data_IF_287862649826
#
_entry.id   IF_287862649826
#
_cell.length_a   1.000
_cell.length_b   1.000
_cell.length_c   1.000
_cell.angle_alpha   90.00
_cell.angle_beta   90.00
_cell.angle_gamma   90.00
#
_symmetry.space_group_name_H-M   'P 1'
#
loop_
_entity.id
_entity.type
_entity.pdbx_description
1 polymer ?
#
# COMPACT_ATOMS: atom_id res chain seq x y z
N UNK A 1 5.45 12.31 -9.47
CA UNK A 1 4.34 11.91 -9.46
C UNK A 1 3.92 10.73 -9.12
N UNK A 2 2.83 9.97 -8.14
CA UNK A 2 2.83 8.86 -7.53
C UNK A 2 1.89 8.26 -8.94
N UNK A 3 0.77 8.68 -9.49
CA UNK A 3 0.01 8.21 -10.41
C UNK A 3 1.17 7.27 -11.71
N UNK A 4 1.92 8.53 -12.17
CA UNK A 4 2.77 7.72 -13.45
C UNK A 4 3.58 6.75 -12.76
N UNK A 5 4.08 6.92 -11.77
CA UNK A 5 5.24 5.35 -10.97
C UNK A 5 3.66 4.09 -11.39
N UNK A 6 2.94 4.20 -10.61
CA UNK A 6 2.09 3.08 -10.70
C UNK A 6 1.58 2.85 -12.22
N UNK A 7 1.68 3.51 -13.17
CA UNK A 7 1.42 3.33 -14.25
C UNK A 7 2.51 2.94 -14.84
N UNK A 8 3.48 2.51 -14.43
CA UNK A 8 4.94 2.62 -14.62
C UNK A 8 5.46 3.13 -15.97
N UNK A 9 4.89 4.35 -16.23
CA UNK A 9 5.23 5.13 -17.78
C UNK A 9 6.54 5.78 -17.36
N UNK A 10 7.19 6.10 -16.19
CA UNK A 10 8.33 6.96 -16.21
C UNK A 10 9.23 5.88 -14.59
N UNK A 11 10.60 6.84 -15.24
CA UNK A 11 11.41 6.00 -14.53
C UNK A 11 12.25 4.32 -14.81
N UNK A 12 11.37 3.42 -14.84
CA UNK A 12 11.88 2.20 -15.48
C UNK A 12 10.71 1.89 -17.01
N UNK A 13 12.00 1.39 -17.89
CA UNK A 13 11.16 0.44 -18.38
C UNK A 13 10.16 -0.21 -18.64
N UNK A 14 9.03 -0.29 -18.90
CA UNK A 14 7.80 -1.10 -19.09
C UNK A 14 7.97 -2.65 -19.31
N UNK A 15 9.11 -2.90 -20.16
CA UNK A 15 9.43 -4.42 -20.14
C UNK A 15 10.56 -5.13 -19.65
N UNK A 16 10.89 -4.12 -18.89
CA UNK A 16 11.96 -5.26 -17.31
C UNK A 16 11.06 -4.81 -16.25
N UNK A 17 11.53 -5.82 -15.62
CA UNK A 17 10.87 -6.03 -14.12
C UNK A 17 11.24 -4.54 -13.33
N UNK A 18 10.55 -3.98 -12.61
CA UNK A 18 10.54 -2.82 -11.77
C UNK A 18 11.58 -3.09 -10.54
N UNK A 19 12.82 -1.87 -10.40
CA UNK A 19 13.10 -2.03 -9.30
C UNK A 19 12.66 -2.14 -8.34
N UNK A 20 13.34 -2.15 -7.27
CA UNK A 20 12.49 -2.29 -5.37
C UNK A 20 12.28 -0.43 -5.15
N UNK A 21 12.66 0.11 -5.30
CA UNK A 21 12.37 1.39 -5.96
C UNK A 21 10.94 1.77 -6.14
N UNK A 22 10.95 1.52 -7.57
CA UNK A 22 9.80 1.50 -8.25
C UNK A 22 8.68 0.70 -7.58
N UNK A 23 9.13 -0.39 -7.46
CA UNK A 23 7.98 -1.05 -6.52
C UNK A 23 7.30 -0.83 -5.52
N UNK A 24 7.79 0.12 -4.67
CA UNK A 24 7.67 0.81 -3.08
C UNK A 24 6.78 2.13 -3.85
N UNK A 25 6.93 2.75 -4.65
CA UNK A 25 6.45 3.65 -5.22
C UNK A 25 4.98 3.34 -5.62
N UNK A 26 4.78 2.20 -6.19
CA UNK A 26 3.15 2.02 -6.70
C UNK A 26 3.19 1.09 -5.60
N UNK A 27 3.31 0.81 -4.92
CA UNK A 27 2.82 -0.27 -3.59
C UNK A 27 2.00 1.24 -2.73
N UNK A 28 2.43 2.53 -2.72
CA UNK A 28 1.65 3.74 -1.91
C UNK A 28 0.81 4.62 -2.52
N UNK A 29 1.29 4.11 -4.43
CA UNK A 29 0.52 5.03 -5.17
C UNK A 29 -1.03 4.19 -4.94
N UNK A 30 -0.89 2.29 -4.99
CA UNK A 30 -1.92 1.99 -5.38
C UNK A 30 -2.76 1.65 -3.73
N UNK A 31 -2.13 2.05 -2.66
CA UNK A 31 -3.09 2.58 -1.58
C UNK A 31 -3.61 3.81 -1.44
N UNK A 32 -3.03 4.65 -1.56
CA UNK A 32 -3.65 6.01 -1.73
C UNK A 32 -4.80 5.98 -2.88
N UNK A 33 -4.77 4.58 -4.18
CA UNK A 33 -5.95 4.95 -4.96
C UNK A 33 -6.80 4.45 -4.60
N UNK A 34 -6.55 3.31 -3.71
CA UNK A 34 -7.93 2.12 -3.23
C UNK A 34 -8.20 2.73 -2.37
N UNK A 35 -7.76 3.12 -1.14
CA UNK A 35 -8.06 4.19 0.14
C UNK A 35 -9.00 4.74 -0.25
N UNK A 36 -8.70 6.27 -1.22
CA UNK A 36 -9.42 7.11 -1.36
C UNK A 36 -10.18 7.18 -2.30
N UNK A 37 -10.69 5.86 -2.98
CA UNK A 37 -11.91 5.40 -3.86
C UNK A 37 -13.31 5.09 -2.64
N UNK A 38 -13.18 5.22 -1.65
CA UNK A 38 -13.68 3.98 -0.76
C UNK A 38 -14.73 5.25 0.30
N UNK A 39 -15.80 4.67 0.78
CA UNK A 39 -16.53 5.43 1.79
C UNK A 39 -15.36 6.03 3.32
N UNK A 40 -15.78 6.82 3.66
CA UNK A 40 -14.69 7.26 4.96
C UNK A 40 -14.50 5.82 6.10
N UNK A 41 -15.70 5.19 6.00
CA UNK A 41 -15.86 4.26 7.29
C UNK A 41 -15.15 2.92 6.31
N UNK A 42 -14.88 2.78 4.99
CA UNK A 42 -14.57 1.27 4.46
C UNK A 42 -12.72 1.54 4.48
N UNK A 43 -12.22 -0.02 4.78
CA UNK A 43 -11.31 -0.29 4.70
C UNK A 43 -10.41 -1.10 3.97
N UNK A 44 -9.30 -1.12 3.54
CA UNK A 44 -9.23 -2.23 2.46
C UNK A 44 -7.86 -2.69 3.19
N UNK A 45 -7.04 -4.23 2.92
CA UNK A 45 -6.28 -4.62 3.22
C UNK A 45 -4.88 -4.65 2.78
N UNK A 46 -3.98 -4.98 3.05
CA UNK A 46 -2.54 -5.17 2.23
C UNK A 46 -2.79 -5.62 1.36
N UNK A 47 -3.12 -6.94 1.39
CA UNK A 47 -3.16 -8.15 0.10
C UNK A 47 -4.09 -7.74 -1.07
N UNK A 48 -4.92 -6.76 -0.40
CA UNK A 48 -5.58 -6.05 -1.73
C UNK A 48 -4.88 -5.34 -2.59
N UNK A 49 -3.94 -4.77 -1.98
CA UNK A 49 -2.74 -4.26 -2.57
C UNK A 49 -1.59 -4.45 -3.26
N UNK A 50 -1.20 -5.78 -2.72
CA UNK A 50 -0.17 -6.66 -2.88
C UNK A 50 -1.14 -7.21 -4.40
N UNK A 51 -2.46 -8.03 -4.27
CA UNK A 51 -2.87 -8.42 -5.69
C UNK A 51 -2.91 -7.49 -6.76
N UNK A 52 -3.08 -6.04 -6.49
CA UNK A 52 -3.12 -5.56 -7.53
C UNK A 52 -1.73 -4.88 -7.92
N UNK A 53 -0.74 -5.20 -7.81
CA UNK A 53 0.58 -4.65 -8.55
C UNK A 53 1.42 -6.00 -8.54
N UNK A 54 1.11 -7.46 -7.67
CA UNK A 54 1.46 -8.01 -7.83
C UNK A 54 1.03 -9.46 -8.92
N UNK A 55 0.31 -9.43 -8.65
CA UNK A 55 -1.00 -10.38 -9.84
C UNK A 55 -0.53 -11.92 -9.00
N UNK A 56 -0.53 -12.97 -9.91
CA UNK A 56 0.11 -14.53 -8.82
C UNK A 56 1.41 -14.61 -7.92
N UNK A 57 1.94 -13.31 -8.27
CA UNK A 57 2.97 -13.58 -7.29
C UNK A 57 2.83 -12.44 -5.77
N UNK A 58 1.53 -11.79 -5.57
CA UNK A 58 1.52 -10.89 -4.89
C UNK A 58 1.51 -11.21 -3.23
N UNK A 59 1.86 -13.16 -2.94
CA UNK A 59 1.99 -13.07 -1.90
C UNK A 59 3.52 -12.62 -1.66
N UNK A 60 4.45 -12.72 -2.52
CA UNK A 60 6.10 -12.27 -2.27
C UNK A 60 6.06 -10.95 -2.12
N UNK A 61 5.55 -10.11 -2.32
CA UNK A 61 5.54 -8.73 -2.36
C UNK A 61 5.12 -7.96 -1.20
N UNK A 62 4.35 -9.03 -0.46
CA UNK A 62 2.77 -8.24 0.85
C UNK A 62 3.89 -8.03 2.22
N UNK A 63 5.19 -8.48 2.68
CA UNK A 63 5.86 -7.92 3.21
C UNK A 63 6.48 -6.44 2.66
N UNK A 64 6.93 -6.12 1.51
CA UNK A 64 6.58 -4.32 1.17
C UNK A 64 5.36 -3.76 1.14
N UNK A 65 4.80 -4.30 0.63
CA UNK A 65 3.80 -3.61 1.05
C UNK A 65 3.27 -3.17 2.24
N UNK A 66 3.21 -4.08 3.48
CA UNK A 66 3.21 -3.51 4.57
C UNK A 66 4.17 -2.71 5.01
N UNK A 67 5.51 -2.55 4.49
CA UNK A 67 6.57 -1.63 4.98
C UNK A 67 6.30 -0.07 4.15
N UNK A 68 5.30 -0.41 3.06
CA UNK A 68 4.86 1.04 2.44
C UNK A 68 3.50 1.40 3.22
N UNK A 69 3.16 0.61 3.44
CA UNK A 69 1.64 1.22 4.70
C UNK A 69 1.68 1.54 5.94
N UNK A 70 3.22 1.46 6.58
CA UNK A 70 3.89 1.62 7.97
C UNK A 70 4.41 3.15 7.25
N UNK A 71 5.24 3.30 6.31
CA UNK A 71 5.44 4.77 5.98
C UNK A 71 4.50 6.12 5.92
N UNK A 72 3.31 5.36 5.14
CA UNK A 72 2.17 6.09 4.68
C UNK A 72 1.43 6.79 6.41
N UNK A 73 1.52 5.64 7.29
CA UNK A 73 1.13 5.90 8.81
C UNK A 73 1.64 6.74 9.19
N UNK A 74 2.56 6.88 9.13
CA UNK A 74 3.67 7.68 9.83
C UNK A 74 3.66 9.41 9.28
N UNK A 75 3.17 9.14 7.91
CA UNK A 75 2.85 10.39 7.50
C UNK A 75 1.96 10.90 7.76
N UNK A 76 0.48 10.33 8.13
CA UNK A 76 -0.66 10.14 8.42
C UNK A 76 -1.51 10.53 7.14
N UNK A 77 -1.11 9.75 6.45
CA UNK A 77 -1.46 9.68 4.94
C UNK A 77 -3.13 8.39 5.16
N UNK A 78 -2.53 7.37 6.05
CA UNK A 78 -3.49 6.12 6.53
C UNK A 78 -3.48 6.31 7.81
N UNK A 79 -4.60 5.47 8.12
CA UNK A 79 -4.51 5.06 9.52
C UNK A 79 -4.55 3.26 9.54
N UNK A 80 -4.03 2.73 10.32
CA UNK A 80 -3.83 1.28 10.53
C UNK A 80 -4.91 0.64 11.67
N UNK A 81 -5.62 -0.30 11.46
CA UNK A 81 -6.67 -0.79 12.76
C UNK A 81 -6.28 -2.34 12.20
N UNK A 82 -6.58 -2.63 13.32
CA UNK A 82 -6.73 -4.51 13.85
C UNK A 82 -8.09 -4.37 14.33
N UNK A 83 -8.81 -4.94 14.32
CA UNK A 83 -10.71 -5.54 15.21
C UNK A 83 -11.16 -4.15 15.65
N UNK A 84 -10.86 -3.46 14.49
CA UNK A 84 -10.98 -2.02 14.80
C UNK A 84 -10.77 -0.86 16.06
N UNK A 85 -9.26 -1.18 16.37
CA UNK A 85 -8.49 -0.82 17.12
C UNK A 85 -7.38 -0.07 16.27
N UNK A 86 -7.31 1.31 16.29
CA UNK A 86 -6.25 1.65 15.78
C UNK A 86 -4.59 1.20 16.13
N UNK A 87 -3.53 0.82 15.57
CA UNK A 87 -2.62 0.49 15.54
C UNK A 87 -1.47 1.49 15.27
N UNK A 88 -0.31 1.49 16.36
CA UNK A 88 0.50 2.71 16.54
C UNK A 88 2.03 2.06 15.03
N UNK A 89 2.00 2.96 14.62
CA UNK A 89 3.20 2.67 13.65
C UNK A 89 4.57 2.25 14.02
N UNK A 90 4.92 2.63 15.37
CA UNK A 90 6.56 2.31 16.00
C UNK A 90 6.00 0.70 16.18
N UNK A 91 5.11 0.35 16.32
CA UNK A 91 4.73 -0.95 17.04
C UNK A 91 4.96 -2.27 15.49
N UNK A 92 5.11 -3.68 16.10
CA UNK A 92 4.80 -4.76 15.12
C UNK A 92 3.76 -4.74 14.96
N UNK A 93 3.10 -5.11 13.57
CA UNK A 93 1.77 -5.31 13.66
C UNK A 93 1.77 -6.87 12.92
N UNK A 94 0.91 -7.64 14.16
CA UNK A 94 0.94 -9.22 13.75
C UNK A 94 -0.45 -9.62 12.96
N UNK A 95 -0.77 -10.19 12.53
CA UNK A 95 -1.79 -10.52 11.61
C UNK A 95 -2.59 -10.11 11.08
N UNK A 96 -4.00 -9.97 10.30
CA UNK A 96 -4.24 -8.96 9.23
C UNK A 96 -4.73 -7.61 10.03
N UNK A 97 -4.47 -6.79 8.83
CA UNK A 97 -4.60 -5.33 9.16
C UNK A 97 -5.51 -5.03 8.22
N UNK A 98 -6.29 -3.47 8.68
CA UNK A 98 -7.30 -2.66 7.77
C UNK A 98 -6.36 -1.63 7.71
N UNK A 99 -6.67 -0.74 6.67
CA UNK A 99 -6.44 0.51 6.15
C UNK A 99 -7.14 1.45 5.46
N UNK A 100 -7.39 2.65 6.00
CA UNK A 100 -8.28 3.73 6.06
C UNK A 100 -7.64 5.27 5.74
N UNK A 101 -7.78 5.38 4.53
CA UNK A 101 -7.59 7.05 4.42
C UNK A 101 -8.02 7.71 5.68
N UNK A 102 -6.87 9.12 5.83
CA UNK A 102 -7.29 9.97 6.62
C UNK A 102 -8.00 11.07 6.99
N UNK A 103 -7.44 10.92 5.07
CA UNK A 103 -8.54 12.99 4.79
C UNK A 103 -9.40 12.65 4.21
#
# INVERSE_FOLDING_TARGET
DDAKFALGERGEPWWEPPSEGGRRRRARATVRALSGGRAPDRTICPSDVARAIGGPSWRSILGMVRDEVRTLAYDNVVEVSQRGKPLDPDRAWKGPIRIRRTG
#
